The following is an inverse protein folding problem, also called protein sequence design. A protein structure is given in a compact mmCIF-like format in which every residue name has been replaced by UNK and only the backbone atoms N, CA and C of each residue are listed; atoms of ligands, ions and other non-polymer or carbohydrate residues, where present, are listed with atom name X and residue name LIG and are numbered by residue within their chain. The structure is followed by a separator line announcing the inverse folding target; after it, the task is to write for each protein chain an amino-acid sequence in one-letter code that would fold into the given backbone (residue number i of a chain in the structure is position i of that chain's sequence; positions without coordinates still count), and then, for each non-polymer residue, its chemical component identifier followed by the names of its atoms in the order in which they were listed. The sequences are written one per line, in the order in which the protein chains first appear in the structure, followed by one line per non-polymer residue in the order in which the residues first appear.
data_IF_063462779885
#
_entry.id   IF_063462779885
#
_cell.length_a   1.000
_cell.length_b   1.000
_cell.length_c   1.000
_cell.angle_alpha   90.00
_cell.angle_beta   90.00
_cell.angle_gamma   90.00
#
_symmetry.space_group_name_H-M   'P 1'
#
loop_
_entity.id
_entity.type
_entity.pdbx_description
1 polymer ?
#
# COMPACT_ATOMS: atom_id res chain seq x y z
N UNK A 1 12.43 -10.66 -25.80
CA UNK A 1 12.68 -10.43 -24.46
C UNK A 1 10.77 -11.20 -23.92
N UNK A 2 11.43 -11.88 -23.16
CA UNK A 2 9.87 -12.30 -22.26
C UNK A 2 9.20 -11.34 -21.67
N UNK A 3 7.83 -11.58 -22.13
CA UNK A 3 6.60 -10.58 -21.84
C UNK A 3 6.61 -11.77 -20.39
N UNK A 4 7.30 -11.15 -19.54
CA UNK A 4 6.82 -11.22 -17.88
C UNK A 4 5.26 -11.07 -17.18
N UNK A 5 4.52 -12.29 -17.63
CA UNK A 5 2.72 -11.73 -17.39
C UNK A 5 3.09 -10.95 -16.01
N UNK A 6 3.25 -9.72 -15.94
CA UNK A 6 2.60 -9.33 -14.47
C UNK A 6 1.80 -9.10 -13.93
N UNK A 7 1.71 -10.19 -13.03
CA UNK A 7 0.46 -10.39 -12.30
C UNK A 7 0.66 -9.92 -10.71
N UNK A 8 -0.66 -9.42 -10.73
CA UNK A 8 -1.24 -8.73 -9.47
C UNK A 8 -1.98 -8.73 -8.68
N UNK A 9 -2.52 -8.88 -7.30
CA UNK A 9 -3.61 -8.81 -6.47
C UNK A 9 -4.00 -7.21 -5.89
N UNK A 10 -5.28 -7.69 -5.55
CA UNK A 10 -5.98 -6.46 -4.95
C UNK A 10 -5.99 -7.37 -3.94
N UNK A 11 -5.97 -5.94 -2.45
CA UNK A 11 -6.01 -6.23 -1.02
C UNK A 11 -6.28 -5.36 -0.38
N UNK A 12 -7.61 -5.21 0.21
CA UNK A 12 -8.47 -4.06 0.45
C UNK A 12 -8.18 -2.69 -0.46
N UNK A 13 -8.86 -2.15 -2.25
CA UNK A 13 -8.42 -2.16 -3.01
C UNK A 13 -7.15 -1.31 -3.20
N UNK A 14 -5.95 -1.77 -2.79
CA UNK A 14 -4.72 -1.78 -3.09
C UNK A 14 -3.86 -2.80 -3.92
N UNK A 15 -2.82 -2.81 -4.91
CA UNK A 15 -2.69 -3.70 -5.59
C UNK A 15 -1.27 -3.68 -5.57
N UNK A 16 -0.53 -5.50 -5.52
CA UNK A 16 0.42 -5.71 -5.01
C UNK A 16 0.64 -6.77 -5.99
N UNK A 17 2.08 -6.94 -5.89
CA UNK A 17 2.69 -8.25 -6.78
C UNK A 17 2.25 -9.37 -6.22
N UNK A 18 1.48 -10.50 -7.20
CA UNK A 18 1.22 -11.80 -7.19
C UNK A 18 1.85 -12.51 -6.10
N UNK A 19 2.98 -12.35 -6.88
CA UNK A 19 4.26 -13.77 -6.28
C UNK A 19 4.64 -12.94 -4.86
N UNK A 20 5.25 -11.74 -4.83
CA UNK A 20 5.40 -11.17 -3.73
C UNK A 20 4.81 -10.32 -2.92
N UNK A 21 3.49 -10.06 -3.45
CA UNK A 21 2.95 -9.46 -2.02
C UNK A 21 3.78 -8.24 -2.45
N UNK A 22 4.51 -7.38 -2.69
CA UNK A 22 4.88 -6.00 -2.35
C UNK A 22 4.25 -5.14 -3.44
N UNK A 23 4.10 -3.92 -2.75
CA UNK A 23 3.91 -2.67 -4.29
C UNK A 23 4.99 -2.41 -4.73
N UNK A 24 5.99 -2.05 -4.28
CA UNK A 24 7.47 -2.21 -5.09
C UNK A 24 8.00 -3.67 -5.16
N UNK A 25 8.09 -4.23 -6.18
CA UNK A 25 8.59 -5.40 -6.35
C UNK A 25 9.61 -5.71 -7.53
N UNK A 26 11.04 -5.80 -6.40
CA UNK A 26 12.46 -5.19 -7.34
C UNK A 26 12.84 -6.65 -8.23
N UNK A 27 12.17 -7.81 -7.78
CA UNK A 27 12.33 -9.17 -8.51
C UNK A 27 11.32 -9.52 -9.69
N UNK A 28 10.39 -8.77 -9.54
CA UNK A 28 9.00 -8.45 -10.58
C UNK A 28 9.42 -7.14 -11.90
N UNK A 29 10.31 -6.18 -10.91
CA UNK A 29 10.09 -4.82 -11.30
C UNK A 29 8.94 -3.98 -11.80
N UNK A 30 8.55 -4.42 -10.77
CA UNK A 30 6.56 -3.55 -10.82
C UNK A 30 6.94 -2.42 -9.28
N UNK A 31 6.26 -1.31 -9.72
CA UNK A 31 6.30 -0.60 -8.86
C UNK A 31 4.69 0.19 -8.61
N UNK A 32 3.81 -0.27 -7.91
CA UNK A 32 2.34 0.03 -7.93
C UNK A 32 2.06 1.30 -6.85
N UNK A 33 3.38 1.85 -6.08
CA UNK A 33 2.63 2.75 -5.21
C UNK A 33 2.14 3.83 -5.62
N UNK A 34 2.53 4.41 -6.93
CA UNK A 34 1.99 5.54 -7.67
C UNK A 34 0.48 5.27 -7.61
N UNK A 35 0.15 4.21 -8.59
CA UNK A 35 -1.48 3.52 -8.85
C UNK A 35 -2.15 3.38 -7.25
N UNK A 36 -1.42 3.34 -6.14
CA UNK A 36 -2.09 3.21 -4.95
C UNK A 36 -2.84 4.86 -4.12
N UNK A 37 -1.72 5.06 -4.42
CA UNK A 37 -1.09 6.83 -3.97
C UNK A 37 -2.76 7.48 -4.78
N UNK A 38 -2.69 7.01 -6.09
CA UNK A 38 -3.96 7.31 -6.74
C UNK A 38 -5.08 7.08 -6.49
N UNK A 39 -5.62 5.90 -6.51
CA UNK A 39 -6.22 5.12 -5.83
C UNK A 39 -7.33 4.90 -4.80
N UNK A 40 -6.66 6.15 -3.78
CA UNK A 40 -6.70 6.01 -2.64
C UNK A 40 -7.03 7.44 -2.10
N UNK A 41 -6.72 8.32 -3.03
CA UNK A 41 -6.86 9.73 -2.53
C UNK A 41 -5.80 10.39 -1.81
N UNK A 42 -4.43 9.54 -1.65
CA UNK A 42 -3.57 9.82 -0.48
C UNK A 42 -2.99 11.28 -0.48
N UNK A 43 -2.99 11.89 -1.46
CA UNK A 43 -2.28 13.02 -2.03
C UNK A 43 -3.73 14.17 -0.74
N UNK A 44 -5.14 13.77 -1.22
CA UNK A 44 -6.36 14.31 -0.66
C UNK A 44 -6.57 14.22 0.96
N UNK A 45 -6.19 12.85 0.78
CA UNK A 45 -6.69 12.82 2.62
C UNK A 45 -5.37 13.01 3.01
N UNK A 46 -4.03 13.37 3.21
CA UNK A 46 -3.07 13.71 3.76
C UNK A 46 -2.40 14.98 3.56
N UNK A 47 -3.06 15.55 2.43
CA UNK A 47 -2.79 17.15 1.93
C UNK A 47 -1.87 18.07 3.06
N UNK A 48 -3.17 18.20 4.44
CA UNK A 48 -2.83 19.10 5.16
C UNK A 48 -1.16 18.24 6.27
N UNK A 49 -0.97 16.71 5.93
CA UNK A 49 0.08 16.61 6.99
C UNK A 49 1.18 16.87 6.02
N UNK A 50 0.95 16.28 4.66
CA UNK A 50 2.24 16.59 3.41
C UNK A 50 2.91 18.46 3.45
N UNK A 51 1.74 19.23 3.22
CA UNK A 51 2.21 20.69 3.61
C UNK A 51 3.12 21.20 4.84
N UNK A 52 2.80 20.60 6.04
CA UNK A 52 3.51 20.64 7.00
C UNK A 52 5.24 19.86 7.28
N UNK A 53 5.08 19.01 6.45
CA UNK A 53 6.08 18.57 6.62
C UNK A 53 7.20 18.06 5.20
N UNK A 54 8.13 17.38 5.35
CA UNK A 54 9.06 17.06 3.81
C UNK A 54 9.17 15.87 4.04
N UNK A 55 7.85 15.55 3.34
CA UNK A 55 7.13 13.88 2.63
C UNK A 55 7.10 13.75 1.39
N UNK A 56 7.95 13.17 0.64
CA UNK A 56 7.35 12.20 -0.69
C UNK A 56 6.77 11.02 -1.16
N UNK A 57 5.33 11.57 -0.52
CA UNK A 57 4.45 10.24 -1.31
C UNK A 57 4.45 9.59 -2.39
N UNK A 58 5.37 9.73 -3.32
CA UNK A 58 5.87 9.14 -4.44
C UNK A 58 6.92 7.79 -4.29
N UNK A 59 7.91 8.18 -2.78
CA UNK A 59 9.57 7.87 -2.17
C UNK A 59 8.93 7.09 -0.81
N UNK A 60 7.40 7.09 -0.38
CA UNK A 60 6.90 6.50 0.66
C UNK A 60 7.44 4.73 0.60
N UNK A 61 7.54 4.18 2.09
CA UNK A 61 8.05 2.98 2.11
C UNK A 61 6.81 1.94 1.24
N UNK A 62 7.43 1.03 0.73
CA UNK A 62 6.77 0.09 0.00
C UNK A 62 5.59 -0.92 0.54
N UNK A 63 4.75 -1.51 1.11
CA UNK A 63 3.66 -2.07 1.37
C UNK A 63 3.78 -3.68 1.03
N UNK A 64 3.56 -4.55 2.13
CA UNK A 64 3.86 -5.75 1.78
C UNK A 64 2.72 -6.47 2.25
N UNK A 65 1.59 -7.00 1.37
CA UNK A 65 0.21 -7.26 1.59
C UNK A 65 0.23 -8.91 2.71
N UNK A 66 1.10 -9.84 2.40
CA UNK A 66 2.01 -10.95 2.95
C UNK A 66 2.40 -11.02 4.24
N UNK A 67 3.16 -9.96 4.40
CA UNK A 67 3.70 -9.63 5.93
C UNK A 67 2.86 -9.21 6.83
N UNK A 68 1.43 -8.51 6.49
CA UNK A 68 0.53 -7.94 6.96
C UNK A 68 -0.96 -9.05 7.17
N UNK A 69 -0.63 -10.43 6.88
CA UNK A 69 -0.73 -11.13 6.99
C UNK A 69 -2.16 -12.21 6.13
N UNK A 70 -2.01 -10.63 4.34
CA UNK A 70 -2.97 -11.49 3.26
C UNK A 70 -2.68 -13.19 2.79
N UNK A 71 -3.62 -14.05 3.08
CA UNK A 71 -3.90 -15.08 2.12
C UNK A 71 -4.71 -15.64 1.24
N UNK A 72 -4.82 -16.02 -0.14
CA UNK A 72 -5.34 -16.63 -0.71
C UNK A 72 -6.47 -17.10 -0.23
N UNK A 73 -7.55 -17.07 -0.44
CA UNK A 73 -9.06 -17.46 -0.16
C UNK A 73 -8.85 -18.78 -0.94
N UNK A 74 -9.21 -20.27 0.20
CA UNK A 74 -9.04 -21.12 -1.07
C UNK A 74 -10.44 -21.35 -1.55
N UNK A 75 -10.85 -20.96 -2.66
CA UNK A 75 -12.10 -21.14 -3.59
C UNK A 75 -11.47 -21.81 -4.88
N UNK A 76 -12.36 -22.93 -5.27
CA UNK A 76 -11.96 -22.95 -6.76
C UNK A 76 -12.20 -22.43 -7.61
N UNK A 77 -12.32 -21.19 -7.73
CA UNK A 77 -12.33 -20.44 -8.19
C UNK A 77 -10.91 -20.34 -9.30
N UNK A 78 -11.16 -20.98 -10.77
CA UNK A 78 -10.59 -20.80 -11.97
C UNK A 78 -10.59 -19.96 -12.80
N UNK A 79 -10.41 -18.85 -11.95
CA UNK A 79 -10.77 -17.18 -12.57
C UNK A 79 -9.64 -16.89 -12.43
N UNK A 80 -9.41 -15.49 -13.18
CA UNK A 80 -8.33 -14.72 -13.18
C UNK A 80 -8.12 -13.66 -12.00
N UNK A 81 -8.54 -13.80 -11.17
CA UNK A 81 -8.82 -12.66 -9.89
C UNK A 81 -8.62 -13.44 -8.67
N UNK A 82 -7.44 -14.10 -7.91
CA UNK A 82 -7.61 -14.15 -6.95
C UNK A 82 -8.06 -13.33 -5.91
N UNK A 83 -8.97 -14.19 -4.87
CA UNK A 83 -9.38 -13.24 -3.80
C UNK A 83 -8.67 -12.92 -2.36
N UNK A 84 -7.88 -12.68 -1.74
CA UNK A 84 -7.40 -12.15 -0.68
C UNK A 84 -7.99 -12.14 0.61
N UNK A 85 -7.77 -13.05 2.10
CA UNK A 85 -8.57 -12.78 2.90
C UNK A 85 -7.31 -12.73 3.95
N UNK A 86 -7.31 -11.62 5.72
CA UNK A 86 -6.43 -11.72 6.39
C UNK A 86 -6.50 -12.80 6.88
N UNK A 87 -5.47 -13.34 7.67
CA UNK A 87 -5.21 -14.84 8.64
C UNK A 87 -5.81 -14.58 9.65
N UNK A 88 -5.87 -13.58 10.20
CA UNK A 88 -5.91 -13.42 11.61
C UNK A 88 -7.37 -12.95 11.94
N UNK A 89 -8.35 -12.05 11.19
CA UNK A 89 -9.96 -12.15 11.25
C UNK A 89 -11.02 -13.21 9.84
N UNK A 90 -9.75 -13.81 9.03
CA UNK A 90 -10.57 -14.38 8.28
C UNK A 90 -11.28 -13.93 6.94
N UNK A 91 -11.38 -12.47 7.10
CA UNK A 91 -12.10 -11.54 6.42
C UNK A 91 -11.41 -11.48 5.03
N UNK A 92 -11.95 -11.07 3.88
CA UNK A 92 -11.48 -10.50 2.99
C UNK A 92 -11.54 -9.23 3.26
N UNK A 93 -10.40 -8.59 2.40
CA UNK A 93 -10.43 -6.82 2.71
C UNK A 93 -10.59 -6.38 4.10
N UNK A 94 -9.90 -6.94 4.91
CA UNK A 94 -10.22 -6.81 6.34
C UNK A 94 -9.57 -5.55 6.72
N UNK A 95 -10.61 -4.27 7.05
CA UNK A 95 -10.39 -2.94 7.35
C UNK A 95 -9.48 -2.78 8.59
N UNK A 96 -9.42 -4.25 9.41
CA UNK A 96 -8.03 -3.85 10.32
C UNK A 96 -6.82 -4.09 10.24
N UNK A 97 -6.77 -5.32 9.32
CA UNK A 97 -5.32 -5.44 8.97
C UNK A 97 -4.85 -5.19 7.75
N UNK A 98 -5.53 -4.06 6.75
CA UNK A 98 -5.12 -3.51 5.59
C UNK A 98 -5.41 -2.25 5.56
N UNK A 99 -5.63 -1.44 6.55
CA UNK A 99 -6.09 -0.14 6.67
C UNK A 99 -4.58 0.59 6.22
N UNK A 100 -4.13 0.41 4.27
CA UNK A 100 -3.15 1.03 4.29
C UNK A 100 -3.11 2.23 4.47
N UNK A 101 -4.07 3.17 4.14
CA UNK A 101 -4.33 5.22 4.40
C UNK A 101 -3.47 4.89 6.34
N UNK A 102 -4.25 4.73 6.90
CA UNK A 102 -3.63 5.06 8.20
C UNK A 102 -2.43 4.26 8.47
N UNK A 103 -1.89 3.66 7.83
CA UNK A 103 -0.49 2.92 7.90
C UNK A 103 0.69 4.05 7.38
N UNK A 104 -0.05 4.44 5.73
CA UNK A 104 0.82 5.51 5.39
C UNK A 104 0.90 7.13 6.22
N UNK A 105 -0.61 7.36 6.93
CA UNK A 105 -0.77 8.17 7.90
C UNK A 105 0.95 8.43 9.02
N UNK A 106 0.39 7.14 9.50
CA UNK A 106 1.31 7.04 10.87
C UNK A 106 3.02 7.22 10.24
N UNK A 107 3.49 6.71 8.85
CA UNK A 107 4.87 6.69 8.21
C UNK A 107 4.79 8.15 8.13
N UNK A 108 4.37 9.02 7.29
CA UNK A 108 4.28 10.53 7.48
C UNK A 108 4.50 11.16 8.88
N UNK A 109 3.81 11.12 9.56
CA UNK A 109 3.89 11.20 11.13
C UNK A 109 5.21 10.93 11.75
N UNK A 110 5.69 9.90 11.57
CA UNK A 110 6.91 9.11 12.17
C UNK A 110 8.23 9.59 11.54
N UNK A 111 8.47 9.87 10.05
CA UNK A 111 9.46 9.87 9.73
C UNK A 111 10.11 11.63 8.98
N UNK A 112 8.67 12.17 8.97
CA UNK A 112 8.82 13.84 8.01
C UNK A 112 8.80 14.69 9.97
N UNK A 113 9.75 15.31 10.04
CA UNK A 113 9.87 16.29 11.01
C UNK A 113 8.94 17.46 10.43
N UNK A 114 8.55 18.59 11.47
CA UNK A 114 6.78 18.98 11.14
C UNK A 114 8.02 20.46 10.62
N UNK A 115 7.66 21.20 9.36
CA UNK A 115 8.10 22.22 8.96
C UNK A 115 8.02 23.68 10.21
N UNK A 116 9.12 23.95 11.38
CA UNK A 116 9.09 24.88 12.56
C UNK A 116 8.31 26.18 11.70
N UNK A 117 7.51 26.62 12.70
CA UNK A 117 6.97 28.12 12.53
C UNK A 117 8.20 28.48 13.50
N UNK A 118 9.75 29.38 12.47
CA UNK A 118 10.05 30.01 13.20
C UNK A 118 9.73 30.96 14.60
N UNK A 119 9.80 30.47 15.56
CA UNK A 119 9.54 31.73 16.49
C UNK A 119 10.12 32.97 16.03
N UNK A 120 8.65 33.89 16.17
CA UNK A 120 8.87 35.24 15.90
C UNK A 120 9.89 35.91 16.85
N UNK A 121 10.71 36.25 16.58
CA UNK A 121 11.71 36.98 17.90
C UNK A 121 11.25 38.10 18.11
#
# INVERSE_FOLDING_TARGET
MDARNWRWIVVNSWKFCEEHGREECLQCRCDYRLENNHASDLHLILDALLLDRDFDLDKRMSRHAYNRGAIPVKDGSKGRSKEYKCRTHGQKDCWTCFEWVAIVRQEVELLSPRKGRLPSA
#
